data_IF_799854906670
#
_entry.id   IF_799854906670
#
_cell.length_a   1.000
_cell.length_b   1.000
_cell.length_c   1.000
_cell.angle_alpha   90.00
_cell.angle_beta   90.00
_cell.angle_gamma   90.00
#
_symmetry.space_group_name_H-M   'P 1'
#
loop_
_entity.id
_entity.type
_entity.pdbx_description
1 polymer ?
#
# COMPACT_ATOMS: atom_id res chain seq x y z
N UNK A 1 -9.26 -38.49 -7.38
CA UNK A 1 -10.53 -37.12 -7.40
C UNK A 1 -9.77 -36.32 -6.43
N UNK A 2 -9.26 -35.46 -6.18
CA UNK A 2 -9.02 -34.42 -5.19
C UNK A 2 -10.15 -33.62 -4.41
N UNK A 3 -10.35 -34.13 -3.33
CA UNK A 3 -11.54 -33.07 -2.85
C UNK A 3 -11.23 -32.13 -2.53
N UNK A 4 -11.88 -31.04 -3.26
CA UNK A 4 -12.27 -29.37 -3.22
C UNK A 4 -12.94 -29.29 -1.64
N UNK A 5 -12.30 -29.20 -0.16
CA UNK A 5 -12.97 -28.88 0.58
C UNK A 5 -13.03 -27.64 0.76
N UNK A 6 -14.72 -27.17 0.72
CA UNK A 6 -15.39 -26.32 0.40
C UNK A 6 -15.17 -25.83 2.30
N UNK A 7 -14.27 -25.62 2.23
CA UNK A 7 -13.26 -25.60 3.83
C UNK A 7 -14.20 -23.94 4.42
N UNK A 8 -15.84 -24.26 5.21
CA UNK A 8 -15.79 -23.50 5.72
C UNK A 8 -15.44 -22.96 7.60
N UNK A 9 -14.26 -22.86 6.98
CA UNK A 9 -13.76 -22.27 8.11
C UNK A 9 -12.17 -21.52 8.47
N UNK A 10 -12.08 -20.57 8.68
CA UNK A 10 -10.70 -19.81 8.34
C UNK A 10 -9.69 -20.77 9.45
N UNK A 11 -8.22 -21.42 8.79
CA UNK A 11 -7.55 -21.76 9.52
C UNK A 11 -6.29 -20.93 10.03
N UNK A 12 -6.51 -20.83 11.37
CA UNK A 12 -6.40 -19.64 12.30
C UNK A 12 -4.43 -19.97 12.01
N UNK A 13 -3.90 -18.87 11.95
CA UNK A 13 -2.47 -19.07 11.95
C UNK A 13 -2.19 -18.43 13.29
N UNK A 14 -1.70 -19.37 14.33
CA UNK A 14 -1.10 -18.81 15.88
C UNK A 14 -0.09 -17.69 16.12
N UNK A 15 0.77 -17.46 14.73
CA UNK A 15 1.72 -16.80 14.60
C UNK A 15 1.33 -15.21 14.51
N UNK A 16 -0.45 -14.90 14.28
CA UNK A 16 -0.56 -13.88 13.29
C UNK A 16 -1.13 -12.81 14.77
N UNK A 17 -0.90 -11.69 15.02
CA UNK A 17 -1.16 -11.03 15.46
C UNK A 17 -2.51 -9.95 15.64
N UNK A 18 -3.38 -9.85 16.56
CA UNK A 18 -4.26 -9.57 16.69
C UNK A 18 -5.54 -8.91 15.61
N UNK A 19 -4.95 -8.08 15.08
CA UNK A 19 -5.25 -7.41 13.78
C UNK A 19 -5.24 -8.03 12.37
N UNK A 20 -3.95 -8.58 12.53
CA UNK A 20 -3.37 -10.00 11.20
C UNK A 20 -4.74 -11.06 11.42
N UNK A 21 -5.47 -11.39 12.69
CA UNK A 21 -6.15 -12.41 12.34
C UNK A 21 -7.62 -12.08 11.81
N UNK A 22 -7.60 -10.45 12.88
CA UNK A 22 -9.23 -10.31 11.91
C UNK A 22 -9.43 -10.49 10.72
N UNK A 23 -8.17 -9.20 9.80
CA UNK A 23 -7.83 -9.26 8.94
C UNK A 23 -8.19 -10.56 7.87
N UNK A 24 -6.82 -11.80 8.48
CA UNK A 24 -7.21 -13.18 7.74
C UNK A 24 -8.58 -13.43 7.43
N UNK A 25 -9.84 -13.57 8.41
CA UNK A 25 -10.68 -14.06 8.64
C UNK A 25 -11.64 -13.19 8.08
N UNK A 26 -11.74 -11.68 8.02
CA UNK A 26 -12.17 -10.85 6.86
C UNK A 26 -11.74 -11.29 5.24
N UNK A 27 -10.74 -11.50 5.01
CA UNK A 27 -10.61 -11.67 3.49
C UNK A 27 -10.38 -13.30 2.98
N UNK A 28 -10.41 -14.02 4.23
CA UNK A 28 -10.98 -15.80 3.52
C UNK A 28 -12.29 -16.01 3.54
N UNK A 29 -13.34 -15.30 4.30
CA UNK A 29 -14.84 -15.07 4.19
C UNK A 29 -15.33 -14.09 3.05
N UNK A 30 -14.27 -13.00 2.62
CA UNK A 30 -14.46 -12.51 1.28
C UNK A 30 -14.62 -13.18 0.03
N UNK A 31 -13.19 -13.97 0.42
CA UNK A 31 -12.77 -15.26 -0.63
C UNK A 31 -14.21 -16.00 -1.16
N UNK A 32 -14.47 -16.81 0.19
CA UNK A 32 -15.17 -17.88 -0.06
C UNK A 32 -16.62 -17.62 -0.49
N UNK A 33 -17.04 -16.29 0.32
CA UNK A 33 -18.90 -15.75 0.24
C UNK A 33 -19.07 -14.76 -0.91
N UNK A 34 -17.97 -14.16 -1.22
CA UNK A 34 -18.40 -12.85 -2.17
C UNK A 34 -17.34 -13.52 -3.67
N UNK A 35 -16.45 -13.69 -3.69
CA UNK A 35 -14.95 -14.35 -4.50
C UNK A 35 -16.05 -15.84 -5.22
N UNK A 36 -16.60 -16.50 -3.99
CA UNK A 36 -16.89 -17.93 -4.30
C UNK A 36 -15.74 -18.92 -4.60
N UNK A 37 -14.67 -18.33 -4.71
CA UNK A 37 -13.48 -19.37 -5.31
C UNK A 37 -12.76 -20.13 -4.12
N UNK A 38 -11.67 -20.98 -4.71
CA UNK A 38 -10.89 -21.84 -3.26
C UNK A 38 -9.66 -20.76 -3.02
N UNK A 39 -8.85 -20.88 -1.50
CA UNK A 39 -7.64 -20.71 -1.01
C UNK A 39 -6.62 -21.32 -1.80
N UNK A 40 -5.53 -20.99 -2.30
CA UNK A 40 -4.15 -22.32 -2.80
C UNK A 40 -3.71 -23.09 -1.15
N UNK A 41 -4.07 -24.24 -1.19
CA UNK A 41 -3.55 -25.06 0.08
C UNK A 41 -1.99 -25.57 -0.26
N UNK A 42 -1.53 -25.31 -1.56
CA UNK A 42 -0.18 -25.87 -1.95
C UNK A 42 1.04 -24.88 -1.07
N UNK A 43 0.35 -23.32 -1.23
CA UNK A 43 1.18 -22.37 -0.71
C UNK A 43 1.33 -22.53 0.54
N UNK A 44 2.80 -21.67 0.90
CA UNK A 44 3.05 -21.81 2.67
C UNK A 44 2.10 -21.10 3.19
N UNK A 45 1.74 -19.65 2.26
CA UNK A 45 0.54 -18.86 3.11
C UNK A 45 -0.83 -18.92 3.30
N UNK A 46 -1.27 -19.99 1.81
CA UNK A 46 -2.63 -20.08 1.26
C UNK A 46 -3.82 -20.81 2.30
N UNK A 47 -2.39 -21.81 2.96
CA UNK A 47 -3.38 -22.99 3.75
C UNK A 47 -3.98 -22.32 4.77
N UNK A 48 -3.93 -20.37 4.83
CA UNK A 48 -4.51 -20.21 5.63
C UNK A 48 -5.60 -19.31 5.15
N UNK A 49 -6.34 -20.00 4.12
CA UNK A 49 -7.96 -18.95 3.69
C UNK A 49 -7.18 -17.74 3.08
N UNK A 50 -6.58 -17.19 2.89
CA UNK A 50 -6.47 -15.70 1.95
C UNK A 50 -5.24 -15.28 1.47
N UNK A 51 -5.11 -16.79 0.48
CA UNK A 51 -4.27 -16.44 -0.61
C UNK A 51 -5.62 -16.85 -2.03
N UNK A 52 -5.19 -16.50 -3.12
CA UNK A 52 -6.14 -17.01 -3.86
C UNK A 52 -4.84 -17.81 -5.15
N UNK A 53 -5.41 -18.41 -5.50
CA UNK A 53 -4.98 -19.94 -6.64
C UNK A 53 -4.80 -19.12 -7.61
N UNK A 54 -3.18 -19.87 -8.63
CA UNK A 54 -2.76 -18.85 -8.91
C UNK A 54 -3.84 -18.59 -10.70
N UNK A 55 -4.43 -19.65 -10.75
CA UNK A 55 -5.33 -19.22 -11.67
C UNK A 55 -6.36 -17.55 -11.31
N UNK A 56 -6.89 -17.18 -10.29
CA UNK A 56 -7.80 -16.56 -9.72
C UNK A 56 -6.97 -15.62 -9.76
N UNK A 57 -5.62 -15.24 -8.93
CA UNK A 57 -5.09 -14.35 -8.93
C UNK A 57 -4.73 -13.65 -10.12
N UNK A 58 -4.05 -14.66 -11.45
CA UNK A 58 -3.86 -14.33 -12.84
C UNK A 58 -5.26 -13.34 -13.20
N UNK A 59 -6.20 -13.85 -13.01
CA UNK A 59 -7.60 -13.69 -13.31
C UNK A 59 -8.03 -12.17 -13.20
N UNK A 60 -7.02 -11.78 -11.70
CA UNK A 60 -7.10 -10.59 -10.92
C UNK A 60 -7.79 -10.39 -10.20
N UNK A 61 -8.73 -11.70 -9.43
CA UNK A 61 -9.53 -11.73 -8.82
C UNK A 61 -9.52 -11.02 -7.22
N UNK A 62 -8.20 -10.22 -7.10
CA UNK A 62 -7.49 -9.49 -5.88
C UNK A 62 -8.45 -8.00 -5.96
N UNK A 63 -8.36 -7.43 -7.24
CA UNK A 63 -8.89 -6.36 -7.89
C UNK A 63 -10.24 -5.78 -8.08
N UNK A 64 -10.71 -4.99 -7.45
CA UNK A 64 -11.96 -4.67 -7.75
C UNK A 64 -12.84 -4.64 -9.00
N UNK A 65 -14.06 -5.47 -9.43
CA UNK A 65 -14.67 -6.01 -10.43
C UNK A 65 -14.51 -4.93 -11.16
N UNK A 66 -15.39 -3.73 -11.17
CA UNK A 66 -15.67 -2.79 -12.27
C UNK A 66 -14.65 -2.02 -12.91
N UNK A 67 -12.91 -1.82 -12.06
CA UNK A 67 -12.01 -1.05 -12.71
C UNK A 67 -11.29 -2.49 -12.80
N UNK A 68 -11.28 -3.95 -12.79
CA UNK A 68 -10.41 -5.02 -12.68
C UNK A 68 -9.46 -4.81 -14.00
N UNK A 69 -9.84 -4.76 -15.35
CA UNK A 69 -9.29 -4.72 -16.78
C UNK A 69 -8.34 -3.62 -17.04
N UNK A 70 -8.80 -2.26 -16.21
CA UNK A 70 -7.84 -1.13 -15.88
C UNK A 70 -7.03 -1.21 -15.57
N UNK A 71 -7.07 -1.58 -14.18
CA UNK A 71 -6.05 -1.93 -12.76
C UNK A 71 -4.63 -2.88 -13.55
N UNK A 72 -5.51 -4.14 -14.42
CA UNK A 72 -4.65 -4.91 -14.86
C UNK A 72 -3.16 -4.31 -15.30
N UNK A 73 -4.10 -3.59 -16.00
CA UNK A 73 -3.24 -2.64 -17.71
C UNK A 73 -2.42 -1.71 -17.07
N UNK A 74 -3.00 -0.92 -16.20
CA UNK A 74 -1.71 0.08 -15.40
C UNK A 74 -0.62 -0.76 -14.52
N UNK A 75 -0.70 -1.55 -13.71
CA UNK A 75 -0.24 -2.43 -13.28
C UNK A 75 0.95 -2.80 -14.38
N UNK A 76 0.37 -3.88 -15.45
CA UNK A 76 1.38 -4.18 -16.56
C UNK A 76 2.19 -3.29 -16.76
N UNK A 77 1.78 -2.01 -17.56
CA UNK A 77 2.67 -0.89 -17.65
C UNK A 77 3.51 -0.35 -16.44
N UNK A 78 3.47 -0.72 -15.05
CA UNK A 78 4.07 0.04 -14.38
C UNK A 78 5.34 -0.69 -13.92
N UNK A 79 4.81 -1.93 -13.93
CA UNK A 79 5.59 -3.48 -13.78
C UNK A 79 5.65 -4.07 -14.79
N UNK A 80 6.56 -3.77 -15.83
CA UNK A 80 6.43 -5.07 -16.95
C UNK A 80 6.92 -6.35 -16.95
N UNK A 81 7.44 -6.40 -15.64
CA UNK A 81 8.34 -7.83 -15.50
C UNK A 81 8.42 -7.65 -13.75
N UNK A 82 7.38 -8.47 -12.91
CA UNK A 82 7.51 -9.12 -11.58
C UNK A 82 8.39 -10.41 -11.57
N UNK A 83 8.71 -9.92 -10.30
CA UNK A 83 9.27 -11.76 -9.95
C UNK A 83 7.74 -13.16 -9.59
N UNK A 84 8.16 -13.99 -9.40
CA UNK A 84 7.50 -14.48 -8.64
C UNK A 84 6.77 -14.01 -7.24
N UNK A 85 7.65 -13.69 -6.35
CA UNK A 85 6.88 -13.24 -4.94
C UNK A 85 6.70 -12.20 -5.20
N UNK A 86 6.53 -10.87 -5.96
CA UNK A 86 6.09 -9.74 -5.95
C UNK A 86 4.61 -10.04 -7.09
N UNK A 87 4.30 -11.03 -7.55
CA UNK A 87 3.54 -11.21 -8.37
C UNK A 87 2.42 -12.13 -7.24
N UNK A 88 2.74 -13.08 -6.44
CA UNK A 88 1.61 -13.75 -5.62
C UNK A 88 1.68 -12.10 -4.38
N UNK A 89 2.30 -11.45 -3.96
CA UNK A 89 2.26 -10.18 -3.15
C UNK A 89 1.22 -9.26 -3.44
N UNK A 90 1.15 -9.10 -4.84
CA UNK A 90 0.25 -8.14 -5.52
C UNK A 90 -1.26 -8.53 -5.88
N UNK A 91 -1.29 -10.03 -6.59
CA UNK A 91 -2.06 -10.59 -6.91
C UNK A 91 -2.96 -11.81 -6.19
N UNK A 92 -2.30 -12.62 -5.37
CA UNK A 92 -2.83 -13.55 -4.81
C UNK A 92 -3.13 -13.39 -3.39
N UNK A 93 -1.86 -12.59 -2.55
CA UNK A 93 -1.74 -12.58 -0.93
C UNK A 93 -2.90 -11.40 -0.60
N UNK A 94 -3.89 -11.77 -0.35
CA UNK A 94 -5.01 -10.46 0.28
C UNK A 94 -4.52 -10.03 1.56
N UNK A 95 -3.44 -10.14 1.96
CA UNK A 95 -3.16 -9.91 3.21
C UNK A 95 -2.32 -7.96 3.19
N UNK A 96 -1.85 -8.33 2.13
CA UNK A 96 -0.41 -7.34 1.44
C UNK A 96 -1.04 -5.60 1.38
N UNK A 97 -0.59 -5.05 1.44
CA UNK A 97 -1.17 -3.65 0.92
C UNK A 97 -0.87 -3.47 -0.07
N UNK A 98 -0.25 -3.76 -1.45
CA UNK A 98 0.19 -3.50 -2.64
C UNK A 98 -1.00 -3.24 -3.50
N UNK A 99 -2.20 -4.52 -2.87
CA UNK A 99 -3.13 -3.65 -4.20
C UNK A 99 -4.07 -2.95 -3.28
N UNK A 100 -3.82 -3.02 -2.17
CA UNK A 100 -4.79 -1.64 -1.82
C UNK A 100 -4.93 -0.27 -2.79
N UNK A 101 -3.75 0.57 -3.03
CA UNK A 101 -3.55 1.52 -3.77
C UNK A 101 -4.50 1.35 -5.17
N UNK A 102 -4.48 0.04 -6.12
CA UNK A 102 -4.87 0.02 -7.22
C UNK A 102 -6.30 0.15 -6.62
N UNK A 103 -6.71 -0.33 -6.07
CA UNK A 103 -8.36 -0.85 -5.46
C UNK A 103 -9.42 0.46 -5.07
N UNK A 104 -8.62 1.29 -4.53
CA UNK A 104 -9.41 2.21 -3.84
C UNK A 104 -8.86 3.29 -4.94
N UNK A 105 -7.52 3.79 -5.12
CA UNK A 105 -7.60 5.30 -5.88
C UNK A 105 -7.53 5.37 -7.40
N UNK A 106 -7.85 3.72 -7.95
CA UNK A 106 -8.41 4.16 -9.73
C UNK A 106 -9.79 4.82 -9.13
N UNK A 107 -10.96 3.70 -9.05
CA UNK A 107 -12.16 4.46 -8.95
C UNK A 107 -12.23 5.93 -8.75
N UNK A 108 -11.15 6.39 -7.45
CA UNK A 108 -11.41 7.42 -7.31
C UNK A 108 -10.70 8.52 -8.29
N UNK A 109 -10.29 7.65 -9.45
CA UNK A 109 -9.57 8.91 -10.54
C UNK A 109 -10.53 9.32 -11.22
N UNK A 110 -11.36 8.46 -11.39
CA UNK A 110 -13.06 8.32 -12.26
C UNK A 110 -13.93 9.06 -11.97
N UNK A 111 -13.67 9.80 -10.70
CA UNK A 111 -14.20 11.11 -9.84
C UNK A 111 -13.63 12.03 -9.26
N UNK A 112 -12.79 12.57 -9.35
CA UNK A 112 -11.91 14.02 -9.01
C UNK A 112 -12.54 14.72 -8.12
N UNK A 113 -14.08 15.11 -8.19
CA UNK A 113 -14.62 16.03 -7.69
C UNK A 113 -15.19 15.03 -6.19
N UNK A 114 -15.20 14.26 -6.24
CA UNK A 114 -15.68 13.36 -5.36
C UNK A 114 -14.98 13.17 -4.36
N UNK A 115 -13.72 12.89 -4.79
CA UNK A 115 -12.26 12.63 -4.66
C UNK A 115 -12.14 14.13 -3.22
N UNK A 116 -12.33 15.08 -3.76
CA UNK A 116 -11.90 16.56 -3.36
C UNK A 116 -12.88 16.45 -2.24
N UNK A 117 -14.06 15.98 -2.43
CA UNK A 117 -15.33 15.88 -1.04
C UNK A 117 -14.74 15.31 0.20
N UNK A 118 -14.12 13.64 -0.58
CA UNK A 118 -13.30 12.57 0.74
C UNK A 118 -12.32 13.22 1.09
N UNK A 119 -11.16 14.14 0.66
CA UNK A 119 -10.14 14.47 1.44
C UNK A 119 -10.19 15.52 1.84
N UNK A 120 -11.14 16.35 1.65
CA UNK A 120 -11.68 17.29 2.67
C UNK A 120 -12.08 17.25 3.64
N UNK A 121 -12.90 16.42 3.72
CA UNK A 121 -13.73 15.20 5.06
C UNK A 121 -12.69 15.00 6.01
N UNK A 122 -11.36 14.06 5.10
CA UNK A 122 -10.88 13.71 5.99
C UNK A 122 -9.59 14.54 6.66
N UNK A 123 -9.06 15.34 5.88
CA UNK A 123 -8.31 16.56 6.54
C UNK A 123 -9.18 17.40 7.63
N UNK A 124 -10.63 17.68 7.64
CA UNK A 124 -11.21 18.39 8.26
C UNK A 124 -11.22 19.77 7.87
N UNK A 125 -10.75 19.99 6.64
CA UNK A 125 -10.69 21.66 6.28
C UNK A 125 -10.91 21.57 4.82
N UNK A 126 -11.45 22.79 4.06
CA UNK A 126 -11.66 22.89 2.86
C UNK A 126 -10.48 23.23 2.45
N UNK A 127 -9.15 22.29 2.22
CA UNK A 127 -7.86 22.81 1.57
C UNK A 127 -7.86 22.36 -0.25
N UNK A 128 -8.69 21.69 -0.78
CA UNK A 128 -8.90 20.72 -1.65
C UNK A 128 -9.87 21.39 -2.59
N UNK A 129 -9.23 22.66 -3.15
CA UNK A 129 -10.18 23.53 -4.27
C UNK A 129 -11.03 22.29 -5.37
N UNK A 130 -10.13 21.46 -5.86
CA UNK A 130 -9.72 20.75 -7.51
C UNK A 130 -8.96 19.82 -6.95
N UNK A 131 -8.88 18.41 -7.38
CA UNK A 131 -7.58 17.06 -7.55
C UNK A 131 -8.07 17.40 -8.64
N UNK A 132 -6.59 17.26 -9.38
CA UNK A 132 -5.68 17.87 -10.63
C UNK A 132 -5.35 15.93 -10.93
N UNK A 133 -4.83 15.31 -10.33
CA UNK A 133 -4.34 14.13 -10.89
C UNK A 133 -3.99 12.75 -9.40
N UNK A 134 -4.03 11.97 -9.92
CA UNK A 134 -4.22 10.26 -8.77
C UNK A 134 -3.24 9.99 -9.80
N UNK A 135 -1.93 9.43 -8.69
CA UNK A 135 -0.82 8.60 -8.99
C UNK A 135 -0.74 7.26 -8.32
N UNK A 136 -0.58 6.21 -8.87
CA UNK A 136 -0.32 5.28 -7.62
C UNK A 136 1.17 4.60 -8.03
N UNK A 137 2.23 4.55 -7.44
CA UNK A 137 3.35 4.14 -7.34
C UNK A 137 4.22 5.20 -8.02
N UNK A 138 3.71 6.37 -7.59
CA UNK A 138 4.51 7.64 -7.88
C UNK A 138 6.06 7.83 -6.92
N UNK A 139 7.14 7.71 -7.88
CA UNK A 139 8.23 8.84 -7.45
C UNK A 139 8.31 9.95 -8.02
N UNK A 140 8.21 10.96 -7.22
CA UNK A 140 9.08 12.44 -7.64
C UNK A 140 10.63 12.36 -7.73
N UNK A 141 10.81 13.26 -8.59
CA UNK A 141 12.19 13.50 -9.35
C UNK A 141 13.44 13.44 -8.35
N UNK A 142 13.89 12.09 -8.17
CA UNK A 142 15.31 12.46 -7.34
C UNK A 142 16.17 12.86 -7.08
N UNK A 143 16.53 14.25 -8.10
CA UNK A 143 17.21 15.15 -7.71
C UNK A 143 16.63 16.66 -7.33
N UNK A 144 15.14 16.22 -7.29
CA UNK A 144 14.79 17.52 -6.54
C UNK A 144 14.41 17.45 -5.19
N UNK A 145 14.62 15.94 -4.60
CA UNK A 145 13.63 15.37 -3.20
C UNK A 145 15.28 15.15 -2.50
N UNK A 146 14.97 13.65 -1.93
CA UNK A 146 16.35 13.07 -1.15
C UNK A 146 16.96 12.22 -1.90
N UNK A 147 17.23 11.99 -3.35
CA UNK A 147 17.95 11.23 -3.79
C UNK A 147 17.78 9.90 -3.82
N UNK A 148 17.05 9.24 -3.16
CA UNK A 148 16.39 7.97 -3.14
C UNK A 148 15.68 7.32 -4.23
N UNK A 149 15.22 6.16 -3.61
CA UNK A 149 14.39 5.28 -4.68
C UNK A 149 13.16 5.15 -4.31
N UNK A 150 12.61 6.17 -3.13
CA UNK A 150 11.35 6.00 -2.45
C UNK A 150 10.06 6.29 -3.75
N UNK A 151 9.05 5.93 -3.47
CA UNK A 151 8.01 5.95 -4.30
C UNK A 151 6.64 6.06 -3.28
N UNK A 152 5.63 7.32 -3.69
CA UNK A 152 4.23 7.22 -2.96
C UNK A 152 3.43 5.54 -3.15
N UNK A 153 3.16 4.96 -2.35
CA UNK A 153 1.63 4.05 -2.75
C UNK A 153 0.81 4.87 -3.81
N UNK A 154 0.26 6.24 -2.79
CA UNK A 154 -0.68 6.90 -4.15
C UNK A 154 -0.07 8.22 -3.78
N UNK A 155 -0.07 9.27 -4.65
CA UNK A 155 0.28 10.75 -4.91
C UNK A 155 -1.15 11.01 -5.79
N UNK A 156 -1.77 12.40 -4.86
CA UNK A 156 -2.91 13.03 -5.22
C UNK A 156 -2.33 14.57 -5.67
N UNK A 157 -2.62 15.00 -6.53
CA UNK A 157 -1.76 16.21 -6.65
C UNK A 157 -3.19 17.57 -7.23
N UNK A 158 -3.68 18.62 -6.21
CA UNK A 158 -4.56 19.00 -6.22
C UNK A 158 -4.27 20.49 -6.26
N UNK A 159 -5.47 21.79 -6.42
CA UNK A 159 -5.28 23.14 -6.56
C UNK A 159 -5.69 23.25 -4.81
N UNK A 160 -4.78 24.74 -4.41
CA UNK A 160 -5.74 25.05 -2.94
C UNK A 160 -5.23 26.58 -3.59
N UNK A 161 -6.09 27.35 -3.37
CA UNK A 161 -5.76 28.86 -3.96
C UNK A 161 -5.15 28.94 -5.26
N UNK A 162 -5.38 28.53 -5.96
CA UNK A 162 -5.04 28.55 -7.47
C UNK A 162 -2.89 28.01 -7.13
N UNK A 163 -2.07 27.46 -6.11
CA UNK A 163 -1.45 26.81 -5.88
C UNK A 163 -1.45 25.68 -6.49
N UNK A 164 -0.76 24.75 -7.35
CA UNK A 164 -0.63 23.08 -6.96
C UNK A 164 0.15 22.50 -5.99
N UNK A 165 -0.62 22.13 -4.99
CA UNK A 165 -0.37 20.76 -3.94
C UNK A 165 -0.32 19.53 -4.04
N UNK A 166 0.26 18.70 -3.10
CA UNK A 166 -0.03 17.18 -3.05
C UNK A 166 -0.01 16.66 -1.93
N UNK A 167 -1.02 15.60 -2.16
CA UNK A 167 -0.62 14.22 -0.66
C UNK A 167 -0.17 13.40 -1.36
N UNK A 168 0.74 12.70 -0.40
CA UNK A 168 1.73 11.53 -0.63
C UNK A 168 0.85 10.99 0.35
N UNK A 169 0.86 9.38 0.05
CA UNK A 169 0.07 8.08 0.79
C UNK A 169 0.97 7.28 0.81
N UNK A 170 1.15 6.60 2.44
CA UNK A 170 1.55 5.40 2.06
C UNK A 170 0.85 4.38 2.93
N UNK A 171 0.72 3.04 2.17
CA UNK A 171 -0.59 2.29 2.36
C UNK A 171 -0.01 0.76 2.96
N UNK A 172 -0.80 0.76 4.83
CA UNK A 172 -0.16 -0.11 5.44
C UNK A 172 -1.48 -0.95 5.93
N UNK A 173 -1.35 -2.22 6.05
CA UNK A 173 -2.56 -3.14 6.29
C UNK A 173 -2.04 -4.21 6.90
N UNK A 174 -1.48 -5.14 6.77
CA UNK A 174 -1.08 -6.13 7.93
C UNK A 174 0.52 -6.74 7.91
N UNK A 175 1.46 -5.86 7.00
CA UNK A 175 2.93 -5.57 7.25
C UNK A 175 2.96 -5.15 8.38
N UNK A 176 4.01 -5.77 8.73
CA UNK A 176 5.16 -5.41 10.21
C UNK A 176 6.04 -4.76 9.69
N UNK A 177 6.25 -3.35 10.71
CA UNK A 177 7.55 -2.32 10.21
C UNK A 177 8.96 -2.87 9.82
N UNK A 178 9.09 -2.59 8.73
CA UNK A 178 10.56 -3.51 7.99
C UNK A 178 11.85 -2.39 9.20
N UNK A 179 12.80 -3.31 9.43
CA UNK A 179 13.59 -3.20 10.36
C UNK A 179 15.09 -2.40 9.07
N UNK A 180 15.51 -1.39 9.67
CA UNK A 180 16.31 -0.52 8.80
C UNK A 180 17.56 -1.51 8.81
N UNK A 181 18.27 -1.93 7.56
CA UNK A 181 19.24 -2.57 7.03
C UNK A 181 20.68 -1.86 7.92
N UNK A 182 21.35 -2.62 8.35
CA UNK A 182 23.16 -1.81 9.09
C UNK A 182 23.65 -1.09 7.74
N UNK A 183 23.26 -0.98 6.37
CA UNK A 183 23.77 -0.19 5.70
C UNK A 183 22.87 1.05 5.36
N UNK A 184 21.87 1.01 5.46
CA UNK A 184 20.54 1.99 5.57
C UNK A 184 20.49 2.52 6.58
N UNK A 185 20.85 1.85 7.91
CA UNK A 185 20.81 2.93 8.92
C UNK A 185 22.26 3.87 8.91
N UNK A 186 22.80 3.24 8.63
CA UNK A 186 24.66 4.07 8.24
C UNK A 186 24.78 5.61 7.43
N UNK A 187 23.70 5.08 6.41
CA UNK A 187 23.41 6.32 5.35
C UNK A 187 22.43 7.34 5.49
N UNK A 188 21.84 6.12 6.65
CA UNK A 188 20.11 7.58 6.70
C UNK A 188 20.15 8.17 7.80
N UNK A 189 20.51 7.18 9.04
CA UNK A 189 20.49 7.62 10.33
C UNK A 189 21.73 8.57 10.94
N UNK A 190 22.66 7.62 10.65
CA UNK A 190 24.24 7.85 11.55
C UNK A 190 24.75 9.01 10.82
N UNK A 191 24.23 9.22 9.36
CA UNK A 191 25.29 9.90 8.17
C UNK A 191 24.29 11.55 8.87
N UNK A 192 25.58 12.56 9.24
CA UNK A 192 24.94 13.43 9.54
C UNK A 192 24.71 14.47 8.37
N UNK A 193 25.58 13.89 7.64
CA UNK A 193 25.85 14.91 6.16
C UNK A 193 24.85 14.45 4.98
N UNK A 194 24.15 13.30 5.32
CA UNK A 194 23.11 12.30 4.60
C UNK A 194 21.99 13.82 4.32
N UNK A 195 21.17 13.91 3.01
CA UNK A 195 19.84 14.72 2.57
C UNK A 195 18.91 14.39 3.69
N UNK A 196 19.25 13.56 4.07
CA UNK A 196 17.66 13.10 5.21
C UNK A 196 18.41 14.41 6.48
N UNK A 197 19.43 14.11 7.24
CA UNK A 197 19.50 14.69 7.93
C UNK A 197 19.70 15.83 7.84
N UNK A 198 19.69 17.01 7.10
CA UNK A 198 19.90 17.99 6.44
C UNK A 198 18.88 18.47 6.28
N UNK A 199 17.55 17.96 5.71
CA UNK A 199 16.02 17.80 5.82
C UNK A 199 15.48 18.22 6.55
N UNK A 200 15.71 16.72 7.13
CA UNK A 200 15.31 17.00 9.04
C UNK A 200 15.44 18.42 9.72
N UNK A 201 16.64 18.56 9.77
CA UNK A 201 17.03 19.64 10.36
C UNK A 201 16.71 20.98 9.71
N UNK A 202 16.47 21.26 8.78
CA UNK A 202 16.06 22.15 7.90
C UNK A 202 14.61 22.47 7.76
N UNK A 203 13.79 21.40 8.12
CA UNK A 203 12.35 21.53 7.61
C UNK A 203 11.30 21.87 8.70
N UNK A 204 11.94 22.20 9.93
CA UNK A 204 11.40 22.57 11.18
C UNK A 204 10.29 21.86 11.81
N UNK A 205 9.88 20.63 11.50
CA UNK A 205 8.53 19.56 11.86
C UNK A 205 9.05 18.64 12.91
N UNK A 206 10.54 18.70 13.18
CA UNK A 206 11.05 18.07 13.99
C UNK A 206 11.68 18.57 15.34
N UNK A 207 10.96 18.28 16.62
CA UNK A 207 11.64 18.78 17.71
C UNK A 207 13.39 18.27 17.90
N UNK A 208 14.20 19.50 17.74
CA UNK A 208 16.04 19.77 17.95
C UNK A 208 15.94 18.99 19.65
N UNK A 209 15.07 19.03 20.33
CA UNK A 209 15.28 18.61 22.17
C UNK A 209 15.60 17.34 22.22
N UNK A 210 14.84 16.72 21.79
CA UNK A 210 14.65 14.87 21.68
C UNK A 210 15.36 14.57 20.86
N UNK A 211 17.34 14.73 21.39
CA UNK A 211 18.38 14.17 20.41
C UNK A 211 18.92 13.06 20.58
N UNK A 212 17.89 12.29 21.67
CA UNK A 212 18.61 11.16 22.53
C UNK A 212 17.73 9.74 22.12
N UNK A 213 16.47 10.75 21.10
CA UNK A 213 15.34 9.11 20.68
C UNK A 213 15.35 8.72 19.06
N UNK A 214 15.53 7.49 18.71
CA UNK A 214 15.80 6.64 17.38
C UNK A 214 14.33 7.74 16.46
N UNK A 215 14.57 8.26 15.74
CA UNK A 215 13.13 8.91 14.54
C UNK A 215 12.15 8.10 14.62
N UNK A 216 12.56 7.07 14.97
CA UNK A 216 11.43 5.91 14.50
C UNK A 216 10.01 6.64 16.02
N UNK A 217 10.36 6.73 16.70
CA UNK A 217 9.84 7.29 17.83
C UNK A 217 8.99 8.62 18.02
N UNK A 218 8.96 9.46 16.74
CA UNK A 218 8.35 10.81 16.41
C UNK A 218 7.61 10.48 15.36
N UNK A 219 7.52 9.93 14.62
CA UNK A 219 6.65 9.86 13.51
C UNK A 219 5.36 8.74 13.53
N UNK A 220 4.46 9.28 14.41
CA UNK A 220 3.12 9.14 14.04
C UNK A 220 2.39 10.17 13.06
#
# INVERSE_FOLDING_TARGET
>A
MKKTSNAASPLIYKGDKPFKRIARTHQSDFRTNFLKVPFDPDNIYGKYGAFLMPNDANAGLNFCKDFRQEILDRIQKRYPRLTATQHDGLYANMLRSEHIPWNVFIPMAHDLSATAKVFNKILGADEIDEVTDIRIEWAPEKTKCLNDNTSFDTYIEYLHNGKTCGIGIEVKYTEEGYPFGAKERREVMENEQSRYAQVTKSCGWFITEISNRPIRETAL
#
